data_IF_073218167403
#
_entry.id   IF_073218167403
#
_cell.length_a   1.000
_cell.length_b   1.000
_cell.length_c   1.000
_cell.angle_alpha   90.00
_cell.angle_beta   90.00
_cell.angle_gamma   90.00
#
_symmetry.space_group_name_H-M   'P 1'
#
loop_
_entity.id
_entity.type
_entity.pdbx_description
1 polymer ?
#
# COMPACT_ATOMS: atom_id res chain seq x y z
N UNK A 1 -42.67 33.26 -23.20
CA UNK A 1 -41.94 33.38 -22.22
C UNK A 1 -40.33 33.70 -23.17
N UNK A 2 -39.72 34.05 -22.59
CA UNK A 2 -37.79 33.93 -23.17
C UNK A 2 -37.43 32.68 -22.87
N UNK A 3 -37.27 31.78 -24.00
CA UNK A 3 -36.55 30.64 -23.67
C UNK A 3 -34.90 31.02 -22.14
N UNK A 4 -34.73 32.32 -22.44
CA UNK A 4 -33.12 32.94 -21.48
C UNK A 4 -34.12 32.91 -19.99
N UNK A 5 -35.06 33.14 -19.99
CA UNK A 5 -35.51 33.33 -18.85
C UNK A 5 -36.37 32.32 -17.82
N UNK A 6 -36.56 31.19 -18.89
CA UNK A 6 -37.34 29.92 -18.39
C UNK A 6 -35.90 29.15 -17.59
N UNK A 7 -34.59 29.55 -18.56
CA UNK A 7 -33.45 28.90 -18.02
C UNK A 7 -32.57 29.74 -16.63
N UNK A 8 -32.81 30.84 -16.52
CA UNK A 8 -32.74 31.33 -15.17
C UNK A 8 -33.28 30.90 -13.89
N UNK A 9 -34.52 30.65 -14.81
CA UNK A 9 -35.59 30.29 -12.94
C UNK A 9 -35.47 28.64 -13.02
N UNK A 10 -34.86 28.03 -13.72
CA UNK A 10 -34.58 26.62 -13.62
C UNK A 10 -33.54 26.61 -12.69
N UNK A 11 -32.17 27.34 -12.98
CA UNK A 11 -30.76 27.48 -12.56
C UNK A 11 -30.76 28.21 -11.15
N UNK A 12 -32.00 29.23 -10.76
CA UNK A 12 -31.78 29.45 -9.82
C UNK A 12 -32.49 28.94 -8.78
N UNK A 13 -33.41 27.87 -9.48
CA UNK A 13 -34.19 26.83 -8.32
C UNK A 13 -33.10 25.42 -8.23
N UNK A 14 -32.25 25.40 -8.58
CA UNK A 14 -31.29 24.59 -8.56
C UNK A 14 -30.38 24.17 -8.04
N UNK A 15 -29.84 26.26 -7.84
CA UNK A 15 -28.93 27.11 -6.07
C UNK A 15 -29.43 26.94 -5.29
N UNK A 16 -31.00 27.18 -5.33
CA UNK A 16 -31.77 26.69 -4.04
C UNK A 16 -31.69 25.83 -3.50
N UNK A 17 -32.00 24.72 -4.06
CA UNK A 17 -31.86 23.23 -3.39
C UNK A 17 -30.24 22.47 -3.28
N UNK A 18 -29.51 23.12 -3.86
CA UNK A 18 -28.33 23.13 -3.66
C UNK A 18 -27.82 23.65 -2.55
N UNK A 19 -28.03 24.77 -2.48
CA UNK A 19 -28.40 25.30 -1.01
C UNK A 19 -29.04 25.15 0.60
N UNK A 20 -30.15 24.46 0.48
CA UNK A 20 -30.60 23.59 1.17
C UNK A 20 -30.30 22.47 1.92
N UNK A 21 -29.53 21.39 0.96
CA UNK A 21 -28.69 20.39 1.23
C UNK A 21 -27.53 20.61 1.38
N UNK A 22 -27.13 21.93 1.13
CA UNK A 22 -26.02 22.22 2.01
C UNK A 22 -26.08 22.77 3.37
N UNK A 23 -27.31 23.44 2.97
CA UNK A 23 -27.24 23.55 4.85
C UNK A 23 -27.64 22.44 5.72
N UNK A 24 -28.00 21.42 5.52
CA UNK A 24 -28.72 20.01 6.04
C UNK A 24 -27.59 19.04 6.56
N UNK A 25 -26.39 19.51 5.67
CA UNK A 25 -25.22 18.83 6.12
C UNK A 25 -24.21 19.32 6.67
N UNK A 26 -24.66 20.25 7.53
CA UNK A 26 -23.39 21.18 8.51
C UNK A 26 -22.27 21.99 7.64
N UNK A 27 -22.11 22.84 7.61
CA UNK A 27 -20.85 23.97 7.45
C UNK A 27 -19.51 22.97 6.93
N UNK A 28 -19.02 22.88 5.77
CA UNK A 28 -18.01 21.76 5.56
C UNK A 28 -17.10 22.38 6.42
N UNK A 29 -16.38 21.55 6.71
CA UNK A 29 -15.02 22.00 7.59
C UNK A 29 -13.90 22.25 6.84
N UNK A 30 -13.41 21.74 5.53
CA UNK A 30 -12.68 21.77 4.50
C UNK A 30 -13.14 22.30 3.61
N UNK A 31 -11.90 23.12 2.90
CA UNK A 31 -12.65 24.08 2.03
C UNK A 31 -13.03 22.97 0.66
N UNK A 32 -13.35 23.21 -0.32
CA UNK A 32 -13.87 21.87 -1.19
C UNK A 32 -13.04 21.63 -2.21
N UNK A 33 -11.76 22.07 -2.16
CA UNK A 33 -10.37 21.47 -2.94
C UNK A 33 -9.48 20.56 -2.04
N UNK A 34 -9.87 20.72 -0.35
CA UNK A 34 -9.37 20.25 0.22
C UNK A 34 -9.32 18.47 0.67
N UNK A 35 -10.70 18.05 0.35
CA UNK A 35 -11.02 16.65 0.48
C UNK A 35 -11.59 16.74 -0.67
N UNK A 36 -11.70 15.51 -1.85
CA UNK A 36 -12.56 15.40 -2.67
C UNK A 36 -12.80 13.63 -2.71
N UNK A 37 -14.23 13.49 -3.32
CA UNK A 37 -14.13 12.16 -3.30
C UNK A 37 -14.24 11.79 -4.67
N UNK A 38 -13.33 10.20 -4.93
CA UNK A 38 -13.24 10.14 -6.21
C UNK A 38 -14.02 8.21 -6.44
N UNK A 39 -14.52 8.56 -6.94
CA UNK A 39 -15.78 6.87 -7.17
C UNK A 39 -15.85 6.39 -8.14
N UNK A 40 -15.03 6.48 -8.93
CA UNK A 40 -14.54 5.54 -10.35
C UNK A 40 -12.76 5.25 -10.60
N UNK A 41 -12.49 4.35 -10.90
CA UNK A 41 -11.17 3.47 -11.04
C UNK A 41 -10.63 4.43 -12.14
N UNK A 42 -11.25 5.08 -13.58
CA UNK A 42 -10.13 5.45 -14.54
C UNK A 42 -9.95 7.26 -13.94
N UNK A 43 -10.94 8.17 -13.40
CA UNK A 43 -10.25 8.94 -12.40
C UNK A 43 -9.51 8.26 -11.43
N UNK A 44 -9.68 7.51 -10.77
CA UNK A 44 -8.19 7.13 -9.57
C UNK A 44 -7.09 7.11 -9.86
N UNK A 45 -6.90 6.32 -11.42
CA UNK A 45 -5.68 6.35 -12.35
C UNK A 45 -5.15 7.16 -13.23
N UNK A 46 -5.72 8.01 -13.35
CA UNK A 46 -5.30 9.33 -13.94
C UNK A 46 -5.32 10.31 -12.80
N UNK A 47 -5.42 10.16 -11.37
CA UNK A 47 -4.71 11.22 -10.47
C UNK A 47 -3.72 10.49 -9.17
N UNK A 48 -3.69 9.06 -9.59
CA UNK A 48 -2.45 8.39 -9.32
C UNK A 48 -1.45 8.72 -10.62
N UNK A 49 -1.48 8.76 -11.57
CA UNK A 49 -0.37 9.39 -12.54
C UNK A 49 -0.22 10.49 -12.15
N UNK A 50 -1.23 11.80 -12.58
CA UNK A 50 -0.90 13.10 -12.11
C UNK A 50 -0.11 12.64 -11.02
N UNK A 51 -0.31 12.54 -9.54
CA UNK A 51 0.54 12.83 -8.47
C UNK A 51 2.04 11.67 -8.74
N UNK A 52 2.47 10.92 -9.76
CA UNK A 52 3.80 10.17 -9.85
C UNK A 52 4.53 11.49 -10.31
N UNK A 53 3.93 11.87 -11.96
CA UNK A 53 4.30 13.22 -12.32
C UNK A 53 4.89 14.48 -12.29
N UNK A 54 3.62 14.68 -10.95
CA UNK A 54 4.29 15.84 -9.77
C UNK A 54 5.12 15.59 -8.85
N UNK A 55 5.21 14.54 -8.20
CA UNK A 55 5.91 14.83 -7.06
C UNK A 55 7.40 15.33 -7.60
N UNK A 56 8.04 15.47 -6.50
CA UNK A 56 9.52 16.35 -6.72
C UNK A 56 10.13 15.56 -5.62
N UNK A 57 10.18 15.33 -4.39
CA UNK A 57 10.75 14.22 -3.18
C UNK A 57 10.26 12.81 -3.11
N UNK A 58 9.18 12.90 -2.90
CA UNK A 58 9.08 11.37 -2.99
C UNK A 58 7.85 11.08 -3.15
N UNK A 59 7.41 9.14 -3.04
CA UNK A 59 6.11 8.65 -2.54
C UNK A 59 6.24 7.67 -1.51
N UNK A 60 4.97 7.49 -0.92
CA UNK A 60 5.01 6.79 0.29
C UNK A 60 3.61 5.61 0.24
N UNK A 61 3.66 4.55 0.17
CA UNK A 61 2.63 3.41 -0.17
C UNK A 61 2.21 2.77 0.64
N UNK A 62 1.13 2.59 1.27
CA UNK A 62 0.70 1.60 1.96
C UNK A 62 -0.03 0.84 0.61
N UNK A 63 0.63 -0.31 0.21
CA UNK A 63 0.09 -0.71 -0.74
C UNK A 63 -0.59 -2.26 -0.85
N UNK A 64 -1.75 -2.77 -1.04
CA UNK A 64 -2.63 -3.92 -0.94
C UNK A 64 -3.58 -3.83 -1.70
N UNK A 65 -4.03 -5.18 -1.81
CA UNK A 65 -5.11 -5.46 -2.89
C UNK A 65 -6.59 -4.79 -2.01
N UNK A 66 -7.41 -4.73 -2.86
CA UNK A 66 -7.67 -5.36 -4.18
C UNK A 66 -6.83 -3.72 -5.12
N UNK A 67 -6.78 -4.14 -6.46
CA UNK A 67 -6.46 -3.08 -7.42
C UNK A 67 -7.45 -2.57 -8.59
N UNK A 68 -7.13 -1.91 -9.05
CA UNK A 68 -8.28 -1.21 -9.94
C UNK A 68 -7.88 -1.36 -11.27
N UNK A 69 -6.45 -1.47 -11.35
CA UNK A 69 -5.91 -1.93 -12.44
C UNK A 69 -4.71 -2.47 -12.54
N UNK A 70 -4.45 -3.70 -13.73
CA UNK A 70 -3.12 -4.55 -13.55
C UNK A 70 -2.03 -3.48 -12.70
N UNK A 71 -1.41 -4.31 -11.99
CA UNK A 71 -0.14 -3.62 -11.59
C UNK A 71 1.14 -3.06 -12.36
N UNK A 72 1.10 -3.79 -13.25
CA UNK A 72 1.77 -3.26 -14.42
C UNK A 72 1.63 -2.33 -15.35
N UNK A 73 0.48 -2.01 -15.22
CA UNK A 73 -0.09 -0.81 -15.72
C UNK A 73 0.17 0.74 -15.23
N UNK A 74 1.27 1.05 -14.28
CA UNK A 74 2.08 2.23 -13.46
C UNK A 74 3.13 2.15 -13.93
N UNK A 75 3.87 0.47 -13.68
CA UNK A 75 5.16 0.15 -13.40
C UNK A 75 6.52 1.39 -14.29
N UNK A 76 6.03 1.48 -15.66
CA UNK A 76 6.86 2.03 -16.37
C UNK A 76 7.24 3.44 -15.77
N UNK A 77 5.76 4.28 -15.38
CA UNK A 77 6.28 5.28 -15.21
C UNK A 77 6.84 5.54 -13.39
N UNK A 78 6.65 4.45 -12.87
CA UNK A 78 7.65 4.27 -11.52
C UNK A 78 8.81 4.37 -12.00
N UNK A 79 9.36 3.39 -12.49
CA UNK A 79 10.57 2.68 -12.94
C UNK A 79 11.11 4.46 -13.85
N UNK A 80 10.34 4.98 -14.63
CA UNK A 80 11.13 6.48 -14.71
C UNK A 80 11.50 7.04 -13.33
N UNK A 81 10.16 7.31 -12.78
CA UNK A 81 10.36 8.49 -11.68
C UNK A 81 11.33 8.08 -10.63
N UNK A 82 11.77 6.36 -10.57
CA UNK A 82 12.77 5.93 -9.88
C UNK A 82 14.11 6.51 -10.26
N UNK A 83 14.14 6.23 -11.86
CA UNK A 83 15.43 6.74 -12.49
C UNK A 83 15.95 8.26 -12.35
N UNK A 84 15.00 8.89 -12.10
CA UNK A 84 15.13 10.35 -12.46
C UNK A 84 15.60 11.03 -10.84
N UNK A 85 15.62 10.15 -9.77
CA UNK A 85 16.15 9.84 -8.58
C UNK A 85 14.87 10.60 -7.35
N UNK A 86 13.34 9.84 -7.98
CA UNK A 86 12.74 10.12 -7.05
C UNK A 86 12.42 9.28 -5.98
N UNK A 87 12.38 9.25 -4.60
CA UNK A 87 12.61 8.37 -3.51
C UNK A 87 10.97 7.84 -3.28
N UNK A 88 10.95 6.43 -3.51
CA UNK A 88 9.81 5.22 -3.64
C UNK A 88 10.03 4.49 -1.86
N UNK A 89 8.78 4.73 -1.18
CA UNK A 89 8.77 3.88 -0.09
C UNK A 89 7.48 3.37 0.34
N UNK A 90 7.60 1.79 -0.34
CA UNK A 90 6.25 1.28 -0.33
C UNK A 90 5.92 0.20 0.90
N UNK A 91 5.39 0.47 1.28
CA UNK A 91 4.83 -1.01 2.22
C UNK A 91 3.49 -1.89 1.86
N UNK A 92 4.39 -2.65 1.99
CA UNK A 92 2.93 -4.02 1.14
C UNK A 92 2.42 -4.40 2.40
N UNK A 93 0.72 -4.62 2.22
CA UNK A 93 0.37 -5.94 3.19
C UNK A 93 0.63 -7.04 2.79
N UNK A 94 0.74 -8.32 3.86
CA UNK A 94 1.35 -9.07 3.39
C UNK A 94 0.35 -10.21 2.18
N UNK A 95 -0.60 -9.87 1.82
CA UNK A 95 -1.67 -10.61 1.18
C UNK A 95 -0.57 -10.39 -0.69
N UNK A 96 0.01 -9.81 -0.72
CA UNK A 96 0.87 -9.06 -1.83
C UNK A 96 1.83 -10.98 -2.45
N UNK A 97 2.22 -11.69 -1.34
CA UNK A 97 2.71 -12.69 -1.55
C UNK A 97 2.06 -13.74 -2.27
N UNK A 98 0.46 -13.68 -2.06
CA UNK A 98 -0.29 -14.63 -2.77
C UNK A 98 -0.73 -14.08 -4.66
N UNK A 99 0.04 -12.68 -4.96
CA UNK A 99 -0.23 -12.02 -5.97
C UNK A 99 0.47 -12.09 -6.77
N UNK A 100 0.22 -12.79 -7.73
CA UNK A 100 1.50 -13.62 -8.76
C UNK A 100 1.85 -11.87 -9.54
N UNK A 101 0.44 -11.19 -9.68
CA UNK A 101 1.13 -9.69 -10.66
C UNK A 101 1.63 -8.49 -9.85
N UNK A 102 1.86 -8.70 -8.54
CA UNK A 102 2.30 -7.96 -7.74
C UNK A 102 3.54 -8.73 -7.62
N UNK A 103 3.84 -9.83 -7.68
CA UNK A 103 5.11 -10.16 -6.81
C UNK A 103 5.77 -10.22 -8.50
N UNK A 104 5.20 -10.19 -9.70
CA UNK A 104 5.97 -10.02 -11.01
C UNK A 104 6.74 -8.87 -11.00
N UNK A 105 6.41 -7.46 -10.68
CA UNK A 105 6.99 -6.39 -10.91
C UNK A 105 7.92 -5.86 -10.09
N UNK A 106 7.57 -6.18 -8.75
CA UNK A 106 8.40 -5.77 -7.54
C UNK A 106 9.66 -6.41 -7.66
N UNK A 107 10.49 -7.30 -8.09
CA UNK A 107 11.95 -7.35 -8.26
C UNK A 107 12.31 -5.97 -9.41
N UNK A 108 11.78 -5.72 -10.36
CA UNK A 108 12.36 -4.64 -10.58
C UNK A 108 12.69 -3.06 -10.67
N UNK A 109 11.09 -3.20 -10.29
CA UNK A 109 11.33 -2.27 -9.08
C UNK A 109 12.10 -1.68 -7.89
N UNK A 110 12.74 -2.77 -7.13
CA UNK A 110 13.16 -3.17 -6.51
C UNK A 110 14.57 -2.41 -6.61
N UNK A 111 15.06 -3.20 -8.06
CA UNK A 111 16.67 -3.27 -8.29
C UNK A 111 16.60 -1.70 -9.01
N UNK A 112 15.33 -0.61 -9.17
CA UNK A 112 15.43 0.49 -9.64
C UNK A 112 15.42 1.10 -8.18
N UNK A 113 15.67 0.77 -6.94
CA UNK A 113 15.86 2.01 -6.01
C UNK A 113 14.77 2.21 -5.02
N UNK A 114 13.07 1.49 -5.55
CA UNK A 114 12.45 1.20 -5.12
C UNK A 114 12.50 0.67 -3.09
N UNK A 115 12.51 1.11 -2.07
CA UNK A 115 12.60 0.77 -0.66
C UNK A 115 10.71 0.01 -0.23
N UNK A 116 10.91 -1.16 -0.34
CA UNK A 116 10.12 -1.90 -0.21
C UNK A 116 9.90 -2.75 0.97
N UNK A 117 8.93 -2.93 1.89
CA UNK A 117 8.61 -3.31 3.21
C UNK A 117 7.22 -4.17 3.47
N UNK A 118 7.15 -4.71 4.56
CA UNK A 118 6.05 -5.86 4.28
C UNK A 118 4.99 -5.38 5.99
N UNK A 119 4.04 -5.30 6.06
CA UNK A 119 3.27 -5.72 7.06
C UNK A 119 2.19 -6.71 7.38
N UNK A 120 1.79 -7.21 8.27
CA UNK A 120 1.27 -8.22 8.29
C UNK A 120 0.33 -7.67 8.17
N UNK A 121 -0.37 -6.90 9.12
CA UNK A 121 -2.16 -5.89 8.71
C UNK A 121 -1.41 -4.58 8.45
N UNK A 122 -2.40 -4.44 7.28
CA UNK A 122 -2.38 -2.92 6.89
C UNK A 122 -3.86 -2.07 7.19
N UNK A 123 -3.83 -1.05 7.86
CA UNK A 123 -5.26 -0.49 8.54
C UNK A 123 -6.01 0.29 7.63
N UNK A 124 -5.23 0.37 6.25
CA UNK A 124 -5.62 0.94 4.90
C UNK A 124 -4.89 0.93 3.92
N UNK A 125 -5.41 1.24 2.80
CA UNK A 125 -4.69 1.33 1.43
C UNK A 125 -4.47 2.74 0.85
N UNK A 126 -3.21 3.27 1.06
CA UNK A 126 -3.13 4.80 0.56
C UNK A 126 -1.54 4.89 -0.10
N UNK A 127 -1.55 6.18 -0.86
CA UNK A 127 -0.37 6.95 -1.47
C UNK A 127 -0.13 8.42 -0.89
N UNK A 128 0.68 8.51 -0.54
CA UNK A 128 1.21 10.08 -0.78
C UNK A 128 2.34 10.15 -1.12
N UNK A 129 1.96 11.94 -1.87
CA UNK A 129 3.02 12.54 -2.55
C UNK A 129 3.26 13.32 -1.97
N UNK A 130 4.67 13.17 -1.99
CA UNK A 130 5.36 14.43 -0.94
C UNK A 130 4.79 14.56 0.34
N UNK A 131 4.85 16.05 0.86
CA UNK A 131 3.64 16.37 2.16
C UNK A 131 2.47 17.21 1.84
N UNK A 132 2.37 16.84 0.14
CA UNK A 132 1.25 17.73 -0.27
C UNK A 132 -0.09 17.36 -0.68
N UNK A 133 -0.48 15.73 -1.01
CA UNK A 133 -1.52 15.20 -1.22
C UNK A 133 -1.08 13.59 -0.86
N UNK A 134 -2.26 13.18 -0.84
CA UNK A 134 -3.06 12.06 -0.36
C UNK A 134 -3.86 11.11 -1.14
N UNK A 135 -4.05 9.82 -1.85
CA UNK A 135 -5.11 9.24 -2.18
C UNK A 135 -5.06 7.84 -1.27
N UNK A 136 -6.58 7.93 -0.81
CA UNK A 136 -6.94 6.76 0.43
C UNK A 136 -8.26 6.17 0.04
N UNK A 137 -7.82 4.66 0.14
CA UNK A 137 -8.55 3.67 -0.13
C UNK A 137 -10.17 4.10 0.83
N UNK A 138 -11.53 4.51 1.02
CA UNK A 138 -12.40 4.90 1.82
C UNK A 138 -12.75 3.01 2.40
N UNK A 139 -12.75 2.36 1.72
CA UNK A 139 -13.08 0.92 2.06
C UNK A 139 -11.93 -0.07 1.75
N UNK A 140 -12.14 -1.34 2.63
CA UNK A 140 -11.34 -2.70 2.46
C UNK A 140 -11.69 -3.61 1.62
N UNK A 141 -13.16 -3.36 1.05
CA UNK A 141 -13.91 -4.49 0.50
C UNK A 141 -14.61 -3.20 -0.79
N UNK A 142 -15.25 -4.51 -1.99
CA UNK A 142 -15.64 -3.64 -3.13
C UNK A 142 -16.86 -3.02 -2.87
N UNK A 143 -16.84 -1.97 -4.02
CA UNK A 143 -16.24 -1.94 -5.47
C UNK A 143 -14.85 -0.79 -4.67
N UNK A 144 -14.17 -0.69 -5.46
CA UNK A 144 -12.54 -0.85 -5.20
C UNK A 144 -12.22 1.03 -5.30
N UNK A 145 -13.41 1.51 -5.68
CA UNK A 145 -13.24 2.32 -6.45
C UNK A 145 -13.36 3.85 -5.48
N UNK A 146 -14.10 4.08 -4.17
CA UNK A 146 -14.25 5.37 -3.60
C UNK A 146 -13.01 5.43 -3.13
N UNK A 147 -12.33 6.38 -3.60
CA UNK A 147 -10.94 7.15 -2.57
C UNK A 147 -11.15 8.62 -2.33
N UNK A 148 -10.49 9.44 -1.63
CA UNK A 148 -10.11 10.23 -1.28
C UNK A 148 -8.91 11.01 -1.85
N UNK A 149 -9.39 11.81 -2.54
CA UNK A 149 -8.04 12.99 -2.80
C UNK A 149 -8.10 13.47 -1.58
N UNK A 150 -6.56 13.78 -0.79
CA UNK A 150 -6.71 15.03 0.36
C UNK A 150 -5.42 15.31 -0.08
N UNK A 151 -5.55 16.91 0.12
CA UNK A 151 -4.26 17.56 0.09
C UNK A 151 -4.17 18.57 1.31
N UNK A 152 -3.09 19.12 1.00
CA UNK A 152 -2.90 20.05 2.52
C UNK A 152 -3.76 20.40 3.31
N UNK A 153 -3.62 19.93 4.57
CA UNK A 153 -4.50 19.76 5.48
C UNK A 153 -4.00 18.92 7.09
N UNK A 154 -4.71 19.81 7.68
CA UNK A 154 -4.22 18.78 9.21
C UNK A 154 -4.24 16.96 9.44
N UNK A 155 -5.42 16.68 8.39
CA UNK A 155 -5.82 15.50 8.03
C UNK A 155 -4.37 14.77 7.12
N UNK A 156 -3.96 15.64 6.37
CA UNK A 156 -2.92 14.89 5.76
C UNK A 156 -1.52 14.57 6.83
N UNK A 157 -0.92 15.62 7.74
CA UNK A 157 -0.30 15.28 8.45
C UNK A 157 -0.50 14.20 9.48
N UNK A 158 -1.75 13.82 9.71
CA UNK A 158 -1.99 12.35 10.52
C UNK A 158 -1.98 11.83 9.84
N UNK A 159 -1.95 11.35 8.02
CA UNK A 159 -1.40 9.94 7.22
C UNK A 159 -0.46 10.27 6.91
N UNK A 160 0.49 11.11 6.71
CA UNK A 160 1.56 11.26 7.12
C UNK A 160 2.32 10.29 8.25
N UNK A 161 2.11 11.25 9.34
CA UNK A 161 2.61 10.33 10.45
C UNK A 161 2.15 9.32 10.90
N UNK A 162 1.16 8.65 10.11
CA UNK A 162 0.39 7.62 10.08
C UNK A 162 1.47 6.23 9.46
N UNK A 163 1.94 6.72 8.11
CA UNK A 163 2.61 6.26 7.63
C UNK A 163 4.07 6.07 7.91
N UNK A 164 4.92 7.11 8.86
CA UNK A 164 6.20 7.21 8.92
C UNK A 164 6.10 5.90 10.46
N UNK A 165 5.56 5.89 11.10
CA UNK A 165 5.01 5.31 12.52
C UNK A 165 5.02 3.48 11.69
N UNK A 166 4.04 3.37 10.64
CA UNK A 166 4.17 1.95 10.25
C UNK A 166 5.40 1.87 9.54
N UNK A 167 5.77 2.45 8.82
CA UNK A 167 7.13 2.42 8.23
C UNK A 167 7.88 2.21 8.83
N UNK A 168 8.17 2.30 10.29
CA UNK A 168 8.93 1.92 11.20
C UNK A 168 8.89 0.40 12.01
N UNK A 169 7.62 -0.02 11.80
CA UNK A 169 7.04 -1.36 12.61
C UNK A 169 7.15 -2.25 11.10
N UNK A 170 7.29 -1.94 9.76
CA UNK A 170 7.10 -2.76 9.01
C UNK A 170 9.05 -3.36 8.81
N UNK A 171 8.82 -4.43 8.39
CA UNK A 171 10.01 -5.37 8.17
C UNK A 171 10.26 -5.32 6.54
N UNK A 172 11.59 -4.54 6.24
CA UNK A 172 12.56 -5.14 5.04
C UNK A 172 11.48 -6.53 4.19
N UNK A 173 11.45 -6.05 2.57
CA UNK A 173 10.60 -6.96 2.11
C UNK A 173 11.59 -8.36 1.29
N UNK A 174 11.77 -9.41 1.68
CA UNK A 174 12.63 -10.41 1.82
C UNK A 174 12.86 -10.84 0.51
N UNK A 175 14.54 -10.66 -0.05
CA UNK A 175 15.11 -10.92 -1.61
C UNK A 175 14.62 -12.17 -1.75
N UNK A 176 13.88 -12.55 -3.09
CA UNK A 176 13.05 -13.92 -3.66
C UNK A 176 13.93 -14.11 -4.43
N UNK A 177 15.17 -13.56 -4.80
CA UNK A 177 16.81 -14.12 -5.55
C UNK A 177 17.95 -14.83 -4.34
N UNK A 178 18.54 -15.43 -4.42
CA UNK A 178 19.17 -16.81 -3.40
C UNK A 178 20.69 -16.02 -4.17
N UNK A 179 21.11 -15.11 -2.80
CA UNK A 179 22.49 -15.49 -2.67
C UNK A 179 23.00 -13.71 -1.74
N UNK A 180 23.39 -14.14 -0.35
CA UNK A 180 24.04 -13.28 0.28
C UNK A 180 24.67 -13.93 2.08
N UNK A 181 25.70 -14.01 1.89
CA UNK A 181 26.11 -14.69 3.09
C UNK A 181 25.95 -14.40 4.58
N UNK A 182 25.72 -15.31 5.21
CA UNK A 182 25.33 -15.41 6.55
C UNK A 182 25.50 -16.68 7.12
N UNK A 183 26.37 -17.06 7.13
CA UNK A 183 27.13 -18.24 8.04
C UNK A 183 25.80 -18.49 9.38
N UNK A 184 24.96 -19.55 9.00
CA UNK A 184 24.25 -20.17 10.21
C UNK A 184 22.64 -20.73 9.75
N UNK A 185 22.08 -20.43 8.65
CA UNK A 185 21.16 -20.86 8.62
C UNK A 185 20.85 -21.44 6.28
N UNK A 186 20.50 -22.43 6.60
CA UNK A 186 19.99 -23.24 5.71
C UNK A 186 19.07 -22.13 4.51
N UNK A 187 19.49 -21.65 3.25
CA UNK A 187 18.70 -21.27 2.54
C UNK A 187 17.14 -21.52 2.93
N UNK A 188 16.71 -22.59 2.78
CA UNK A 188 15.07 -22.69 2.89
C UNK A 188 14.68 -22.43 4.21
N UNK A 189 14.89 -22.39 5.25
CA UNK A 189 14.88 -22.30 6.98
C UNK A 189 14.93 -20.29 6.24
N UNK A 190 15.64 -19.72 5.87
CA UNK A 190 15.81 -18.00 5.43
C UNK A 190 14.50 -17.91 4.83
N UNK A 191 13.68 -18.32 3.87
CA UNK A 191 12.77 -17.99 3.09
C UNK A 191 11.61 -18.47 4.17
N UNK A 192 11.72 -20.03 5.12
CA UNK A 192 10.44 -20.04 6.05
C UNK A 192 10.53 -18.50 7.04
N UNK A 193 11.50 -18.24 7.72
CA UNK A 193 11.75 -17.26 8.48
C UNK A 193 10.68 -16.06 8.03
N UNK A 194 11.21 -15.53 6.43
CA UNK A 194 11.02 -14.74 5.89
C UNK A 194 9.31 -14.40 5.33
N UNK A 195 8.46 -15.81 5.30
CA UNK A 195 7.30 -16.14 5.31
C UNK A 195 6.62 -15.76 6.33
N UNK A 196 7.30 -16.54 7.78
CA UNK A 196 6.63 -16.61 9.10
C UNK A 196 6.02 -14.90 9.38
N UNK A 197 7.48 -14.14 9.34
CA UNK A 197 7.66 -12.82 9.55
C UNK A 197 6.51 -11.80 9.00
N UNK A 198 6.18 -12.16 7.57
CA UNK A 198 4.81 -11.49 6.89
C UNK A 198 3.25 -12.27 7.82
N UNK A 199 3.59 -13.40 8.31
CA UNK A 199 2.63 -13.57 8.83
C UNK A 199 1.63 -15.19 8.06
N UNK A 200 2.71 -15.95 6.80
CA UNK A 200 2.20 -17.62 6.40
C UNK A 200 2.08 -18.34 6.90
N UNK A 201 0.63 -19.08 6.86
CA UNK A 201 0.78 -20.09 7.68
C UNK A 201 1.72 -21.34 6.95
N UNK A 202 1.67 -22.50 7.68
CA UNK A 202 2.09 -23.73 7.66
C UNK A 202 1.75 -24.51 5.71
N UNK A 203 0.58 -24.36 5.69
CA UNK A 203 0.24 -24.25 4.27
C UNK A 203 0.24 -23.56 2.93
N UNK A 204 0.24 -22.32 3.31
CA UNK A 204 1.38 -21.39 2.55
C UNK A 204 2.44 -21.35 2.12
N UNK A 205 3.45 -21.84 3.00
CA UNK A 205 4.68 -22.01 3.49
C UNK A 205 5.10 -23.29 2.32
N UNK A 206 4.07 -24.49 2.76
CA UNK A 206 4.58 -25.86 2.16
C UNK A 206 4.28 -25.62 0.96
N UNK A 207 2.90 -24.87 0.38
CA UNK A 207 2.99 -24.88 -1.08
C UNK A 207 3.84 -24.44 -1.99
N UNK A 208 4.65 -22.70 -1.44
CA UNK A 208 5.31 -21.89 -1.69
C UNK A 208 6.79 -22.53 -2.07
N UNK A 209 7.47 -23.33 -1.29
CA UNK A 209 8.55 -24.15 -0.99
C UNK A 209 8.54 -25.24 -1.68
N UNK A 210 7.22 -26.03 -1.99
CA UNK A 210 7.01 -27.37 -2.75
C UNK A 210 7.84 -28.80 -1.85
N UNK A 211 7.38 -28.10 -0.29
CA UNK A 211 7.34 -29.21 0.53
C UNK A 211 6.55 -29.46 1.29
N UNK A 212 6.65 -30.74 1.75
CA UNK A 212 5.26 -31.37 2.88
C UNK A 212 5.08 -30.57 4.04
N UNK A 213 3.76 -30.71 4.49
CA UNK A 213 3.52 -29.85 5.26
C UNK A 213 3.87 -30.61 6.41
N UNK A 214 4.71 -31.38 6.26
CA UNK A 214 5.17 -32.21 8.08
C UNK A 214 6.26 -31.95 8.18
N UNK A 215 6.99 -31.40 6.52
CA UNK A 215 8.22 -31.01 6.62
C UNK A 215 8.24 -29.46 7.23
N UNK A 216 7.11 -29.04 6.65
CA UNK A 216 7.15 -27.45 7.13
C UNK A 216 7.09 -27.21 8.53
N UNK A 217 6.08 -27.50 8.82
CA UNK A 217 5.75 -27.93 10.83
C UNK A 217 7.24 -28.03 11.52
N UNK A 218 7.87 -29.50 11.06
CA UNK A 218 9.17 -29.96 11.45
C UNK A 218 10.61 -28.31 11.95
N UNK A 219 10.27 -27.80 10.69
CA UNK A 219 11.49 -26.79 10.39
C UNK A 219 10.94 -25.14 10.91
N UNK A 220 9.83 -24.95 10.85
CA UNK A 220 8.92 -24.02 11.63
C UNK A 220 9.06 -24.11 13.21
N UNK A 221 8.81 -24.77 13.72
CA UNK A 221 9.19 -25.40 15.50
C UNK A 221 10.46 -25.40 15.31
N UNK A 222 11.32 -26.02 14.72
CA UNK A 222 13.34 -25.82 14.81
C UNK A 222 13.24 -24.11 15.07
N UNK A 223 12.84 -23.53 13.62
CA UNK A 223 13.10 -22.35 13.57
C UNK A 223 12.73 -21.15 14.61
N UNK A 224 11.58 -21.39 15.04
CA UNK A 224 11.34 -20.69 16.62
C UNK A 224 11.65 -20.99 17.86
N UNK A 225 12.40 -22.65 18.17
CA UNK A 225 12.52 -22.63 19.38
C UNK A 225 14.37 -22.08 18.91
N UNK A 226 14.79 -22.00 17.93
CA UNK A 226 16.21 -21.25 17.63
C UNK A 226 16.26 -20.15 18.09
N UNK A 227 14.74 -19.30 17.83
CA UNK A 227 15.04 -17.67 17.80
C UNK A 227 13.84 -17.77 19.40
N UNK A 228 14.22 -18.40 20.14
CA UNK A 228 13.26 -18.54 21.06
C UNK A 228 12.18 -17.59 21.25
N UNK A 229 11.48 -17.68 20.09
CA UNK A 229 9.81 -17.45 19.42
C UNK A 229 8.65 -18.08 19.84
N UNK A 230 7.52 -17.66 20.63
CA UNK A 230 6.62 -18.14 20.82
C UNK A 230 5.63 -18.40 20.27
N UNK A 231 5.77 -17.10 19.12
CA UNK A 231 4.64 -16.76 18.41
C UNK A 231 5.30 -16.55 16.72
N UNK A 232 5.13 -16.95 15.80
CA UNK A 232 5.42 -16.30 14.10
C UNK A 232 5.81 -15.54 13.77
N UNK A 233 4.71 -14.09 14.66
CA UNK A 233 5.07 -13.14 14.46
C UNK A 233 6.70 -12.33 15.38
N UNK A 234 6.88 -12.93 16.38
CA UNK A 234 8.11 -12.58 17.33
C UNK A 234 9.21 -13.65 16.56
N UNK A 235 8.69 -14.77 15.91
CA UNK A 235 10.08 -15.88 15.29
C UNK A 235 10.29 -14.58 14.35
N UNK A 236 9.70 -13.79 13.01
CA UNK A 236 10.20 -13.47 12.09
C UNK A 236 11.01 -11.94 12.54
N UNK A 237 10.48 -11.08 13.42
CA UNK A 237 10.90 -9.90 14.46
C UNK A 237 12.20 -10.22 14.89
N UNK A 238 12.48 -11.48 15.70
CA UNK A 238 13.75 -11.99 16.13
C UNK A 238 14.55 -12.31 15.03
N UNK A 239 14.02 -13.24 14.18
CA UNK A 239 15.12 -13.24 12.84
C UNK A 239 15.38 -12.07 12.21
N UNK A 240 14.56 -10.69 12.31
CA UNK A 240 15.27 -9.70 11.49
C UNK A 240 16.39 -8.84 12.36
N UNK A 241 16.16 -9.10 13.87
CA UNK A 241 16.49 -8.68 14.97
C UNK A 241 18.29 -9.03 14.88
N UNK A 242 18.31 -10.28 14.58
CA UNK A 242 19.66 -11.65 14.68
C UNK A 242 20.31 -11.22 13.02
N UNK A 243 19.73 -10.45 11.82
CA UNK A 243 20.08 -10.63 11.10
C UNK A 243 20.03 -11.79 10.10
N UNK A 244 19.31 -12.59 10.85
CA UNK A 244 18.84 -14.47 9.77
C UNK A 244 18.28 -13.60 8.76
N UNK A 245 17.17 -12.60 8.53
CA UNK A 245 16.48 -11.92 7.11
C UNK A 245 17.04 -10.88 6.97
#
# INVERSE_FOLDING_TARGET
>A
MDPLDELDAQVARLQVVAGELRSARGKPVLDGNQVELIEDGPTLLAAYEEMQRSCREQIRALDRGPYSAPPASQQELELERLRDGLVYRAIYGFEVFESEEVMAVLPELRAAGEASRVLPQMPMKMVLGDDNMALVALTKRAPAECHLLIRSTGLLDGLIATFEMLWGLAVPMPELEASGDVAALRAPDRDILMLLAGGATDDMISRRLRISPRTTQRRVRALMDALGAQTRFQAGLQAARRRWI
#
